data_IF_332820950514
#
_entry.id   IF_332820950514
#
_cell.length_a   1.000
_cell.length_b   1.000
_cell.length_c   1.000
_cell.angle_alpha   90.00
_cell.angle_beta   90.00
_cell.angle_gamma   90.00
#
_symmetry.space_group_name_H-M   'P 1'
#
loop_
_entity.id
_entity.type
_entity.pdbx_description
1 polymer ?
#
# COMPACT_ATOMS: atom_id res chain seq x y z
N UNK A 1 -10.76 10.89 1.02
CA UNK A 1 -11.08 9.02 0.83
C UNK A 1 -10.25 8.04 1.94
N UNK A 2 -9.92 8.34 3.01
CA UNK A 2 -8.81 7.54 3.62
C UNK A 2 -8.89 5.97 4.10
N UNK A 3 -10.01 5.75 3.54
CA UNK A 3 -10.06 4.04 3.62
C UNK A 3 -9.54 2.96 2.33
N UNK A 4 -9.27 4.67 1.61
CA UNK A 4 -8.99 3.82 -0.31
C UNK A 4 -7.24 3.46 0.58
N UNK A 5 -6.84 4.28 1.41
CA UNK A 5 -5.42 3.53 1.91
C UNK A 5 -5.20 3.05 2.47
N UNK A 6 -6.20 2.40 3.72
CA UNK A 6 -6.33 1.15 4.18
C UNK A 6 -6.33 -0.11 3.41
N UNK A 7 -7.04 -0.18 2.45
CA UNK A 7 -7.40 -1.53 1.54
C UNK A 7 -6.69 -1.79 0.49
N UNK A 8 -5.79 -0.81 0.08
CA UNK A 8 -4.64 -0.81 -0.83
C UNK A 8 -3.09 -0.50 -0.36
N UNK A 9 -3.26 -0.52 0.83
CA UNK A 9 -1.50 -0.94 1.21
C UNK A 9 -1.58 -2.24 2.11
N UNK A 10 -1.22 -3.32 1.58
CA UNK A 10 -1.24 -4.50 1.96
C UNK A 10 0.14 -4.49 2.55
N UNK A 11 0.54 -4.85 3.68
CA UNK A 11 1.68 -5.04 4.36
C UNK A 11 2.28 -6.35 3.99
N UNK A 12 1.03 -7.01 3.96
CA UNK A 12 1.58 -9.12 3.44
C UNK A 12 1.20 -9.14 2.39
N UNK A 13 2.26 -9.89 1.35
CA UNK A 13 1.58 -10.39 -0.17
C UNK A 13 -0.11 -10.94 -0.42
N UNK A 14 0.04 -11.74 0.94
CA UNK A 14 -1.03 -12.53 0.79
C UNK A 14 -2.78 -11.36 1.05
N UNK A 15 -2.49 -10.08 1.91
CA UNK A 15 -3.89 -9.72 1.43
C UNK A 15 -4.38 -8.99 0.26
N UNK A 16 -3.41 -9.33 -0.77
CA UNK A 16 -4.03 -9.13 -2.35
C UNK A 16 -3.57 -10.12 -3.08
N UNK A 17 -4.62 -10.93 -3.24
CA UNK A 17 -4.60 -12.30 -3.95
C UNK A 17 -4.00 -11.98 -5.52
N UNK A 18 -3.96 -10.52 -6.03
CA UNK A 18 -2.71 -10.02 -7.55
C UNK A 18 -1.32 -10.77 -7.19
N UNK A 19 -0.94 -10.45 -5.39
CA UNK A 19 0.07 -10.26 -5.83
C UNK A 19 1.08 -11.89 -5.46
N UNK A 20 -0.03 -12.38 -4.61
CA UNK A 20 0.96 -13.59 -4.47
C UNK A 20 0.81 -14.46 -5.90
N UNK A 21 -0.13 -14.44 -6.75
CA UNK A 21 -0.16 -14.93 -7.82
C UNK A 21 0.52 -14.47 -9.00
N UNK A 22 0.79 -13.37 -8.68
CA UNK A 22 1.88 -12.76 -9.71
C UNK A 22 3.53 -13.35 -8.75
N UNK A 23 3.65 -13.40 -7.83
CA UNK A 23 4.68 -13.86 -7.29
C UNK A 23 4.85 -15.37 -7.22
N UNK A 24 3.88 -16.51 -7.62
CA UNK A 24 4.03 -17.71 -8.07
C UNK A 24 4.59 -17.71 -8.80
N UNK A 25 3.97 -17.27 -10.42
CA UNK A 25 3.95 -17.17 -11.49
C UNK A 25 5.67 -16.80 -12.03
N UNK A 26 5.94 -15.60 -11.15
CA UNK A 26 7.33 -15.59 -11.47
C UNK A 26 8.44 -15.53 -10.49
N UNK A 27 8.03 -16.96 -9.99
CA UNK A 27 8.90 -17.60 -8.58
C UNK A 27 9.48 -16.67 -7.85
N UNK A 28 8.74 -16.01 -7.77
CA UNK A 28 9.50 -14.41 -6.64
C UNK A 28 9.64 -15.13 -5.54
N UNK A 29 11.05 -15.42 -4.57
CA UNK A 29 10.71 -15.34 -2.76
C UNK A 29 10.44 -14.44 -2.32
N UNK A 30 9.47 -15.18 -1.49
CA UNK A 30 8.38 -14.36 -0.38
C UNK A 30 9.08 -13.08 0.27
N UNK A 31 10.13 -13.26 0.53
CA UNK A 31 11.06 -12.36 1.20
C UNK A 31 11.18 -11.16 0.47
N UNK A 32 11.07 -11.08 -0.90
CA UNK A 32 11.20 -10.06 -1.97
C UNK A 32 10.36 -9.09 -2.15
N UNK A 33 8.87 -10.56 -1.79
CA UNK A 33 7.35 -9.54 -2.65
C UNK A 33 6.88 -9.23 -0.82
N UNK A 34 7.35 -9.44 0.06
CA UNK A 34 7.54 -8.71 1.98
C UNK A 34 8.38 -7.49 1.99
N UNK A 35 9.27 -7.47 1.39
CA UNK A 35 9.81 -6.05 1.33
C UNK A 35 9.23 -5.16 0.28
N UNK A 36 8.84 -5.25 -0.50
CA UNK A 36 8.30 -4.61 -1.47
C UNK A 36 6.54 -4.25 -0.99
N UNK A 37 6.09 -4.95 -0.44
CA UNK A 37 4.57 -4.73 0.67
C UNK A 37 5.43 -3.68 1.81
N UNK A 38 6.32 -3.64 2.07
CA UNK A 38 6.45 -3.21 3.63
C UNK A 38 7.04 -1.77 2.40
N UNK A 39 8.13 -1.26 1.82
CA UNK A 39 8.73 -0.51 1.23
C UNK A 39 7.68 0.44 0.91
N UNK A 40 6.49 -0.09 0.11
CA UNK A 40 5.04 0.54 -0.29
C UNK A 40 3.99 0.86 0.96
N UNK A 41 4.30 0.32 1.89
CA UNK A 41 3.52 0.95 3.32
C UNK A 41 4.19 1.97 3.55
N UNK A 42 5.85 1.95 3.47
CA UNK A 42 6.34 2.96 4.31
C UNK A 42 5.98 4.51 3.52
N UNK A 43 5.98 3.82 2.00
CA UNK A 43 5.76 5.35 0.89
C UNK A 43 4.39 6.01 1.33
N UNK A 44 3.48 5.09 1.24
CA UNK A 44 2.05 5.36 1.77
C UNK A 44 1.88 5.95 2.78
N UNK A 45 2.18 5.57 4.09
CA UNK A 45 2.28 5.78 5.81
C UNK A 45 2.74 7.60 5.82
N UNK A 46 4.42 7.72 4.63
CA UNK A 46 4.84 8.95 5.23
C UNK A 46 4.65 9.81 4.28
N UNK A 47 3.96 9.35 2.95
CA UNK A 47 3.99 10.75 2.24
C UNK A 47 2.54 10.69 1.34
N UNK A 48 1.73 9.55 0.60
CA UNK A 48 0.34 9.81 0.69
C UNK A 48 -0.15 9.80 1.75
N UNK A 49 -0.15 9.33 3.13
CA UNK A 49 -1.66 9.54 4.14
C UNK A 49 -1.41 10.94 4.45
N UNK A 50 0.19 11.90 4.86
CA UNK A 50 -0.43 12.98 5.03
C UNK A 50 -0.41 14.04 4.25
N UNK A 51 -0.42 13.49 2.31
CA UNK A 51 -0.90 14.53 1.20
C UNK A 51 -2.31 14.55 1.06
N UNK A 52 -3.04 13.07 1.46
CA UNK A 52 -4.01 13.12 1.14
C UNK A 52 -4.85 14.13 2.08
N UNK A 53 -4.56 14.08 3.67
CA UNK A 53 -4.77 14.69 4.79
C UNK A 53 -4.47 15.97 4.30
N UNK A 54 -3.22 16.70 3.83
CA UNK A 54 -3.37 17.75 3.51
C UNK A 54 -4.20 18.46 2.58
N UNK A 55 -4.62 18.19 1.69
CA UNK A 55 -5.61 18.03 0.93
C UNK A 55 -6.50 18.26 0.72
N UNK A 56 -7.64 17.18 1.94
CA UNK A 56 -8.73 17.34 2.43
C UNK A 56 -8.93 18.73 3.30
N UNK A 57 -7.59 18.98 3.77
CA UNK A 57 -7.70 20.07 4.82
C UNK A 57 -7.58 21.85 3.85
N UNK A 58 -7.32 21.33 2.79
CA UNK A 58 -7.27 22.95 1.81
C UNK A 58 -8.61 22.83 1.04
N UNK A 59 -9.02 21.52 0.85
CA UNK A 59 -10.65 21.46 0.49
C UNK A 59 -11.59 22.27 1.47
N UNK A 60 -10.95 22.25 3.06
CA UNK A 60 -12.07 22.77 3.73
C UNK A 60 -12.68 21.49 4.09
N UNK A 61 -12.51 20.11 4.14
CA UNK A 61 -13.53 19.29 3.97
C UNK A 61 -13.11 18.03 5.04
N UNK A 62 -11.90 18.69 6.13
CA UNK A 62 -11.58 17.82 6.74
C UNK A 62 -12.41 18.30 8.16
#
# INVERSE_FOLDING_TARGET
MIQVLGYSTPILPYQASPIVVAMALGKVPAKAGMLLCLALAAVTYLVLLPLDYAWFRVLGKL
#
